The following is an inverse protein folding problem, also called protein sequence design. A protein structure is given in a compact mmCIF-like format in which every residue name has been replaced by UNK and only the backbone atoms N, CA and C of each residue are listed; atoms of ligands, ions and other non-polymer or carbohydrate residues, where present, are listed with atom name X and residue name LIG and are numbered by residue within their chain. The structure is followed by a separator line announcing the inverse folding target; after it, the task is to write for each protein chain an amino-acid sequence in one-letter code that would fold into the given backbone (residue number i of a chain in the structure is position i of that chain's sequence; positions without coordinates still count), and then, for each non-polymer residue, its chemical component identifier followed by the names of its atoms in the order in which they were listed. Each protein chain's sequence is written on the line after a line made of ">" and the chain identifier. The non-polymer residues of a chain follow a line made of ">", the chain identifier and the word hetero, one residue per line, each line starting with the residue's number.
data_IF_658606454658
#
_entry.id   IF_658606454658
#
_cell.length_a   1.000
_cell.length_b   1.000
_cell.length_c   1.000
_cell.angle_alpha   90.00
_cell.angle_beta   90.00
_cell.angle_gamma   90.00
#
_symmetry.space_group_name_H-M   'P 1'
#
loop_
_entity.id
_entity.type
_entity.pdbx_description
1 polymer ?
#
# COMPACT_ATOMS: atom_id res chain seq x y z
N UNK A 1 8.31 12.72 -1.73
CA UNK A 1 8.33 11.96 -0.42
C UNK A 1 7.07 12.27 0.06
N UNK A 2 6.72 13.68 0.56
CA UNK A 2 5.52 13.42 1.20
C UNK A 2 3.88 13.25 1.02
N UNK A 3 3.78 13.35 -0.47
CA UNK A 3 2.65 12.82 -0.84
C UNK A 3 2.58 11.41 -1.07
N UNK A 4 3.65 10.55 -0.96
CA UNK A 4 3.58 8.98 -0.90
C UNK A 4 3.62 8.44 0.39
N UNK A 5 3.84 9.30 1.17
CA UNK A 5 3.89 8.86 2.56
C UNK A 5 1.93 8.59 3.45
N UNK A 6 0.97 9.14 2.63
CA UNK A 6 -0.20 8.76 2.62
C UNK A 6 -0.77 7.86 2.30
N UNK A 7 -0.54 7.38 0.70
CA UNK A 7 -0.92 6.38 0.37
C UNK A 7 -0.30 5.11 0.69
N UNK A 8 0.35 5.27 1.72
CA UNK A 8 1.43 4.09 2.40
C UNK A 8 1.17 3.66 3.21
N UNK A 9 1.08 4.89 3.93
CA UNK A 9 0.52 4.41 5.61
C UNK A 9 -0.64 3.97 5.58
N UNK A 10 -1.52 4.38 4.75
CA UNK A 10 -3.38 3.81 5.12
C UNK A 10 -2.91 2.77 4.46
N UNK A 11 -2.55 2.63 3.52
CA UNK A 11 -2.47 0.98 2.92
C UNK A 11 -2.17 -0.02 4.09
N UNK A 12 -0.90 0.35 4.57
CA UNK A 12 -0.18 -0.38 5.79
C UNK A 12 -1.24 -0.42 7.22
N UNK A 13 -1.62 0.15 7.25
CA UNK A 13 -2.92 0.69 8.50
C UNK A 13 -4.03 -0.64 8.40
N UNK A 14 -4.15 -0.86 7.05
CA UNK A 14 -5.33 -1.23 6.83
C UNK A 14 -5.25 -2.52 6.75
N UNK A 15 -3.92 -3.24 6.20
CA UNK A 15 -3.47 -4.60 6.59
C UNK A 15 -2.91 -4.54 7.73
N UNK A 16 -2.24 -3.77 8.54
CA UNK A 16 -2.54 -3.90 10.01
C UNK A 16 -3.46 -4.04 10.96
N UNK A 17 -4.56 -3.48 10.76
CA UNK A 17 -5.85 -3.70 11.02
C UNK A 17 -6.62 -4.97 10.97
N UNK A 18 -6.19 -5.28 9.54
CA UNK A 18 -7.11 -6.81 8.98
C UNK A 18 -6.23 -7.92 9.87
N UNK A 19 -4.86 -7.68 10.31
CA UNK A 19 -3.94 -8.55 10.89
C UNK A 19 -4.80 -8.68 12.26
N UNK A 20 -4.73 -7.92 13.04
CA UNK A 20 -5.03 -7.62 14.03
C UNK A 20 -6.64 -8.61 14.46
N UNK A 21 -7.72 -8.21 13.38
CA UNK A 21 -9.14 -8.43 13.48
C UNK A 21 -9.08 -10.17 12.82
N UNK A 22 -8.22 -10.47 12.81
CA UNK A 22 -7.60 -11.90 12.63
C UNK A 22 -7.03 -12.58 13.80
N UNK A 23 -6.35 -12.31 14.51
CA UNK A 23 -5.80 -12.44 15.80
C UNK A 23 -6.59 -12.21 16.90
N UNK A 24 -7.55 -11.50 16.76
CA UNK A 24 -8.54 -11.19 17.74
C UNK A 24 -9.61 -11.93 17.43
N UNK A 25 -9.78 -12.52 16.62
CA UNK A 25 -11.20 -13.08 16.25
C UNK A 25 -12.72 -12.80 15.78
N UNK A 26 -12.19 -11.53 15.19
CA UNK A 26 -13.16 -10.54 14.72
C UNK A 26 -14.46 -12.19 14.06
N UNK A 27 -15.71 -10.69 13.93
CA UNK A 27 -16.36 -11.72 13.12
C UNK A 27 -16.35 -11.96 11.65
N UNK A 28 -16.67 -13.59 10.91
CA UNK A 28 -15.94 -13.26 9.47
C UNK A 28 -16.30 -12.54 8.50
N UNK A 29 -17.80 -12.01 8.68
CA UNK A 29 -17.94 -11.04 7.58
C UNK A 29 -17.55 -9.43 7.70
N UNK A 30 -16.78 -9.29 8.73
CA UNK A 30 -16.29 -7.69 8.47
C UNK A 30 -14.13 -8.25 8.34
N UNK A 31 -14.15 -9.65 8.57
CA UNK A 31 -12.71 -9.90 7.90
C UNK A 31 -12.69 -10.24 6.28
N UNK A 32 -13.53 -10.69 5.75
CA UNK A 32 -14.05 -10.65 4.38
C UNK A 32 -14.66 -9.68 3.73
N UNK A 33 -15.06 -8.25 4.24
CA UNK A 33 -14.77 -7.42 3.84
C UNK A 33 -13.97 -6.69 4.18
N UNK A 34 -13.10 -6.23 5.03
CA UNK A 34 -11.73 -6.25 4.86
C UNK A 34 -10.95 -6.44 3.60
N UNK A 35 -11.16 -8.03 3.40
CA UNK A 35 -10.53 -8.70 2.63
C UNK A 35 -10.47 -8.31 1.18
N UNK A 36 -11.75 -8.14 1.28
CA UNK A 36 -12.07 -7.76 -0.63
C UNK A 36 -12.50 -6.52 -0.77
N UNK A 37 -11.78 -5.56 -0.24
CA UNK A 37 -11.61 -4.11 -0.17
C UNK A 37 -10.18 -4.04 -0.63
N UNK A 38 -9.36 -4.75 0.15
CA UNK A 38 -8.36 -4.82 0.12
C UNK A 38 -7.32 -4.53 -1.32
N UNK A 39 -7.84 -5.43 -2.17
CA UNK A 39 -6.96 -4.98 -3.24
C UNK A 39 -7.26 -3.94 -3.95
N UNK A 40 -8.51 -2.98 -3.90
CA UNK A 40 -8.80 -2.01 -5.00
C UNK A 40 -8.15 -0.78 -3.81
N UNK A 41 -8.11 -1.08 -2.44
CA UNK A 41 -6.82 0.12 -2.17
C UNK A 41 -5.65 0.18 -2.50
N UNK A 42 -4.71 -1.38 -2.64
CA UNK A 42 -4.09 -1.43 -2.84
C UNK A 42 -3.80 -0.95 -4.52
N UNK A 43 -4.21 -1.34 -5.39
CA UNK A 43 -4.49 -0.74 -6.80
C UNK A 43 -4.40 1.21 -6.80
N UNK A 44 -4.95 1.13 -6.20
CA UNK A 44 -5.64 3.13 -5.73
C UNK A 44 -4.33 3.03 -5.15
N UNK A 45 -3.52 2.33 -4.23
CA UNK A 45 -1.71 2.89 -3.72
C UNK A 45 -1.08 3.41 -4.89
N UNK A 46 -0.83 1.96 -5.63
CA UNK A 46 -0.21 1.87 -6.83
C UNK A 46 -0.43 3.35 -8.03
N UNK A 47 -1.67 3.44 -7.79
CA UNK A 47 -1.84 4.60 -9.38
C UNK A 47 -1.02 5.56 -8.24
N UNK A 48 -1.79 5.98 -6.96
CA UNK A 48 -1.07 7.19 -6.65
C UNK A 48 0.45 7.53 -6.79
N UNK A 49 1.06 6.28 -6.34
CA UNK A 49 2.31 6.40 -6.24
C UNK A 49 2.72 6.56 -7.40
N UNK A 50 2.85 5.78 -8.81
CA UNK A 50 3.28 6.00 -10.31
C UNK A 50 2.68 7.67 -10.69
N UNK A 51 1.47 8.26 -9.81
CA UNK A 51 1.21 9.30 -10.40
C UNK A 51 2.07 10.53 -9.83
N UNK A 52 2.36 10.31 -8.29
CA UNK A 52 2.73 11.52 -7.18
C UNK A 52 3.95 11.10 -7.17
N UNK A 53 4.88 10.36 -7.35
CA UNK A 53 6.07 10.10 -7.37
C UNK A 53 6.86 10.93 -8.01
N UNK A 54 7.88 11.52 -7.81
CA UNK A 54 9.06 11.97 -8.10
C UNK A 54 9.51 11.19 -9.35
N UNK A 55 9.70 11.44 -10.72
CA UNK A 55 10.56 10.30 -11.57
C UNK A 55 12.06 10.99 -11.11
N UNK A 56 12.74 9.89 -10.59
CA UNK A 56 14.30 10.11 -10.36
C UNK A 56 15.54 10.99 -11.36
N UNK A 57 14.63 10.90 -12.29
CA UNK A 57 15.01 11.21 -13.61
C UNK A 57 16.47 10.15 -14.13
N UNK A 58 16.63 9.16 -13.32
CA UNK A 58 17.66 8.44 -13.74
C UNK A 58 16.82 7.53 -14.09
N UNK A 59 17.29 6.29 -14.81
CA UNK A 59 16.78 5.04 -15.65
C UNK A 59 16.75 3.88 -14.29
N UNK A 60 16.48 2.40 -14.06
CA UNK A 60 16.77 1.38 -13.18
C UNK A 60 17.82 1.30 -13.47
N UNK A 61 18.70 1.17 -14.45
CA UNK A 61 19.89 0.57 -14.68
C UNK A 61 20.89 1.74 -14.27
N UNK A 62 20.70 3.37 -14.26
CA UNK A 62 21.49 3.70 -13.93
C UNK A 62 21.69 4.07 -12.15
N UNK A 63 20.27 3.89 -11.53
CA UNK A 63 20.38 3.53 -9.87
C UNK A 63 20.83 2.07 -9.30
N UNK A 64 20.72 1.30 -10.25
CA UNK A 64 21.03 -0.39 -9.86
C UNK A 64 22.55 -0.32 -9.88
N UNK A 65 23.44 0.09 -10.93
CA UNK A 65 24.36 -0.09 -11.49
C UNK A 65 25.54 0.84 -10.94
N UNK A 66 25.08 2.04 -10.26
CA UNK A 66 26.31 2.77 -9.64
C UNK A 66 26.83 1.73 -8.32
N UNK A 67 27.98 1.38 -8.57
CA UNK A 67 28.79 0.99 -8.25
C UNK A 67 30.15 0.80 -8.12
#
# INVERSE_FOLDING_TARGET
>A
MRKLFFPLSLTTFLLFFYLIGIVFNFPYPLISFIFGIFPFVLVWMVIKILKDGEHSGKTFDEDFYEY
#
